data_IF_306191913397
#
_entry.id   IF_306191913397
#
_cell.length_a   1.000
_cell.length_b   1.000
_cell.length_c   1.000
_cell.angle_alpha   90.00
_cell.angle_beta   90.00
_cell.angle_gamma   90.00
#
_symmetry.space_group_name_H-M   'P 1'
#
loop_
_entity.id
_entity.type
_entity.pdbx_description
1 polymer ?
#
# COMPACT_ATOMS: atom_id res chain seq x y z
N UNK A 1 -59.41 -36.57 53.21
CA UNK A 1 -59.51 -35.81 51.78
C UNK A 1 -58.76 -35.05 51.83
N UNK A 2 -57.09 -34.86 51.11
CA UNK A 2 -56.60 -33.70 51.23
C UNK A 2 -56.13 -33.64 49.21
N UNK A 3 -56.68 -32.31 49.28
CA UNK A 3 -56.75 -31.48 48.01
C UNK A 3 -54.95 -31.18 47.32
N UNK A 4 -54.44 -31.70 46.69
CA UNK A 4 -52.81 -31.03 46.56
C UNK A 4 -53.05 -29.31 45.86
N UNK A 5 -51.59 -28.45 46.61
CA UNK A 5 -51.59 -27.65 46.13
C UNK A 5 -50.69 -27.32 45.24
N UNK A 6 -51.26 -26.82 43.76
CA UNK A 6 -50.58 -27.04 42.80
C UNK A 6 -49.56 -25.56 42.82
N UNK A 7 -48.16 -26.19 42.64
CA UNK A 7 -47.55 -24.80 42.53
C UNK A 7 -47.10 -24.47 41.36
N UNK A 8 -47.58 -22.73 40.78
CA UNK A 8 -46.76 -22.48 39.31
C UNK A 8 -45.71 -21.76 39.55
N UNK A 9 -44.70 -22.41 39.01
CA UNK A 9 -43.55 -21.75 38.94
C UNK A 9 -43.54 -20.50 37.65
N UNK A 10 -43.62 -19.52 37.66
CA UNK A 10 -43.04 -18.32 37.11
C UNK A 10 -41.79 -18.69 36.40
N UNK A 11 -41.31 -18.92 35.44
CA UNK A 11 -40.21 -19.24 34.91
C UNK A 11 -40.06 -17.62 33.69
N UNK A 12 -39.19 -17.04 34.88
CA UNK A 12 -38.88 -15.09 34.53
C UNK A 12 -37.60 -15.71 32.97
N UNK A 13 -37.86 -15.01 32.05
CA UNK A 13 -37.05 -14.98 30.60
C UNK A 13 -36.52 -13.68 30.79
N UNK A 14 -35.29 -13.45 31.20
CA UNK A 14 -34.52 -12.83 31.22
C UNK A 14 -33.67 -12.50 29.74
N UNK A 15 -34.41 -12.30 29.16
CA UNK A 15 -33.93 -11.24 27.87
C UNK A 15 -32.71 -10.25 28.08
N UNK A 16 -31.36 -10.73 27.49
CA UNK A 16 -30.37 -10.45 28.00
C UNK A 16 -30.23 -9.40 26.46
N UNK A 17 -31.14 -8.07 26.05
CA UNK A 17 -30.72 -7.19 25.01
C UNK A 17 -29.26 -6.74 24.50
N UNK A 18 -28.50 -7.68 23.93
CA UNK A 18 -27.03 -6.81 23.16
C UNK A 18 -27.64 -6.06 22.62
N UNK A 19 -26.76 -4.66 23.26
CA UNK A 19 -26.85 -3.90 23.20
C UNK A 19 -25.75 -3.49 21.98
N UNK A 20 -26.29 -3.28 20.82
CA UNK A 20 -25.02 -2.99 19.68
C UNK A 20 -24.49 -1.91 19.91
N UNK A 21 -23.49 -2.05 19.87
CA UNK A 21 -22.26 -0.57 20.12
C UNK A 21 -22.04 -0.01 18.07
N UNK A 22 -22.99 1.06 18.55
CA UNK A 22 -22.60 1.56 17.24
C UNK A 22 -21.13 2.32 16.91
N UNK A 23 -20.90 1.87 15.59
CA UNK A 23 -19.64 1.77 14.98
C UNK A 23 -18.78 3.21 15.18
N UNK A 24 -17.78 3.12 15.82
CA UNK A 24 -16.97 4.61 15.39
C UNK A 24 -17.27 5.30 14.54
N UNK A 25 -17.58 6.75 14.46
CA UNK A 25 -17.72 7.10 13.51
C UNK A 25 -16.18 7.99 13.46
N UNK A 26 -15.58 8.45 12.40
CA UNK A 26 -14.88 9.21 11.92
C UNK A 26 -14.32 10.91 12.32
N UNK A 27 -13.86 11.57 13.36
CA UNK A 27 -14.14 12.66 13.51
C UNK A 27 -13.46 13.88 13.12
N UNK A 28 -12.46 13.41 12.27
CA UNK A 28 -11.26 13.77 11.37
C UNK A 28 -12.08 14.60 10.20
N UNK A 29 -11.42 15.99 9.64
CA UNK A 29 -11.87 16.42 8.52
C UNK A 29 -10.95 17.15 7.78
N UNK A 30 -10.91 17.19 6.75
CA UNK A 30 -9.74 17.94 5.94
C UNK A 30 -8.15 17.09 6.38
N UNK A 31 -7.67 18.31 5.80
CA UNK A 31 -6.30 18.14 6.29
C UNK A 31 -6.11 18.17 8.02
N UNK A 32 -5.55 16.87 8.33
CA UNK A 32 -5.49 16.57 9.53
C UNK A 32 -4.18 15.81 9.90
N UNK A 33 -3.75 15.75 11.49
CA UNK A 33 -2.16 15.07 11.49
C UNK A 33 -2.11 14.19 12.73
N UNK A 34 -2.03 13.00 12.37
CA UNK A 34 -2.32 12.17 13.66
C UNK A 34 -0.96 11.51 14.22
N UNK A 35 -0.76 11.31 15.59
CA UNK A 35 0.78 10.66 15.88
C UNK A 35 0.35 8.96 16.17
N UNK A 36 1.37 8.38 15.88
CA UNK A 36 1.27 7.12 15.69
C UNK A 36 2.49 6.80 16.44
N UNK A 37 2.49 6.21 17.42
CA UNK A 37 3.73 6.18 18.08
C UNK A 37 4.47 7.49 18.32
N UNK A 38 5.78 7.55 18.36
CA UNK A 38 6.71 8.92 18.50
C UNK A 38 6.12 9.62 16.84
N UNK A 39 5.78 9.13 15.97
CA UNK A 39 6.11 9.60 14.81
C UNK A 39 4.47 10.71 14.28
N UNK A 40 4.68 11.33 13.50
CA UNK A 40 3.25 12.27 13.10
C UNK A 40 3.29 11.88 11.43
N UNK A 41 2.01 11.92 11.42
CA UNK A 41 1.33 11.44 9.74
C UNK A 41 0.17 12.35 9.45
N UNK A 42 0.72 13.29 7.97
CA UNK A 42 -0.48 14.25 7.50
C UNK A 42 -1.57 13.17 7.19
N UNK A 43 -2.99 13.25 7.16
CA UNK A 43 -3.76 12.92 6.56
C UNK A 43 -4.31 14.37 5.67
N UNK A 44 -5.41 13.50 4.10
CA UNK A 44 -6.33 14.26 3.85
C UNK A 44 -7.27 13.28 3.82
N UNK A 45 -8.78 13.79 4.65
CA UNK A 45 -9.92 13.53 4.32
C UNK A 45 -10.74 14.12 3.41
N UNK A 46 -11.46 13.55 2.53
CA UNK A 46 -12.37 14.09 0.81
C UNK A 46 -13.08 14.90 1.25
N UNK A 47 -13.04 16.06 0.53
CA UNK A 47 -14.46 16.87 0.95
C UNK A 47 -15.76 15.98 1.24
N UNK A 48 -16.51 16.75 2.01
CA UNK A 48 -17.94 16.57 2.11
C UNK A 48 -18.32 14.97 2.50
N UNK A 49 -17.20 14.34 3.09
CA UNK A 49 -17.08 12.98 3.80
C UNK A 49 -17.15 12.85 5.37
N UNK A 50 -18.62 13.86 5.85
CA UNK A 50 -19.08 13.44 7.01
C UNK A 50 -19.75 11.93 7.37
N UNK A 51 -18.63 10.94 6.45
CA UNK A 51 -19.00 9.91 6.29
C UNK A 51 -19.68 8.66 7.91
N UNK A 52 -20.70 8.79 7.75
CA UNK A 52 -21.02 7.64 8.39
C UNK A 52 -20.51 5.72 8.65
N UNK A 53 -19.26 6.03 6.90
CA UNK A 53 -18.65 4.76 7.34
C UNK A 53 -17.48 4.83 6.88
N UNK A 54 -16.47 4.08 7.09
CA UNK A 54 -15.34 3.97 6.72
C UNK A 54 -15.24 3.95 5.25
N UNK A 55 -13.84 5.16 5.37
CA UNK A 55 -13.47 5.47 3.64
C UNK A 55 -12.62 4.44 3.54
N UNK A 56 -12.01 4.41 1.96
CA UNK A 56 -10.81 3.41 1.54
C UNK A 56 -9.41 4.54 1.87
N UNK A 57 -8.47 3.55 2.51
CA UNK A 57 -7.12 4.36 2.73
C UNK A 57 -5.98 4.14 1.40
N UNK A 58 -5.21 5.08 0.98
CA UNK A 58 -4.57 4.99 0.79
C UNK A 58 -3.01 5.81 1.09
N UNK A 59 -2.14 4.80 1.20
CA UNK A 59 -1.21 5.12 2.49
C UNK A 59 0.17 5.59 1.31
N UNK A 60 0.11 6.91 1.04
CA UNK A 60 0.65 7.24 0.12
C UNK A 60 2.82 7.86 1.14
N UNK A 61 3.58 7.25 0.08
CA UNK A 61 4.67 6.88 1.04
C UNK A 61 5.95 7.69 -0.18
N UNK A 62 6.41 9.23 0.35
CA UNK A 62 7.67 9.24 0.09
C UNK A 62 8.93 8.86 -0.84
N UNK A 63 9.54 9.28 -1.95
CA UNK A 63 11.07 9.04 -2.20
C UNK A 63 11.80 9.21 -1.16
N UNK A 64 13.61 8.73 -1.46
CA UNK A 64 14.48 9.06 -0.53
C UNK A 64 14.54 9.97 -0.19
N UNK A 65 15.28 10.68 1.00
CA UNK A 65 15.46 12.35 1.90
C UNK A 65 14.62 13.32 1.64
N UNK A 66 13.04 12.41 1.39
CA UNK A 66 12.06 13.74 0.88
C UNK A 66 11.32 13.14 2.90
N UNK A 67 9.91 13.91 2.02
CA UNK A 67 8.90 13.92 3.45
C UNK A 67 7.64 13.47 2.86
N UNK A 68 6.78 13.35 3.83
CA UNK A 68 5.37 12.89 3.72
C UNK A 68 4.72 14.04 3.09
N UNK A 69 5.21 15.07 3.69
CA UNK A 69 4.80 16.20 3.26
C UNK A 69 4.42 17.08 1.89
N UNK A 70 5.83 16.76 1.41
CA UNK A 70 6.10 17.00 0.00
C UNK A 70 5.77 16.24 -1.05
N UNK A 71 5.61 14.67 -0.89
CA UNK A 71 4.84 14.01 -1.39
C UNK A 71 3.49 13.98 -1.49
N UNK A 72 2.62 14.58 -0.60
CA UNK A 72 1.19 15.01 -0.47
C UNK A 72 0.84 16.12 -1.55
N UNK A 73 2.21 17.26 -1.44
CA UNK A 73 1.59 18.00 -2.47
C UNK A 73 2.19 17.40 -4.15
N UNK A 74 3.48 16.92 -4.47
CA UNK A 74 4.25 16.57 -5.80
C UNK A 74 3.33 15.52 -6.35
N UNK A 75 2.66 14.79 -5.80
CA UNK A 75 1.67 13.63 -6.11
C UNK A 75 0.43 14.11 -6.40
N UNK A 76 -0.23 15.01 -6.38
CA UNK A 76 -1.22 15.82 -6.60
C UNK A 76 -2.95 14.71 -6.66
N UNK A 77 -2.31 13.54 -5.37
CA UNK A 77 -3.42 12.75 -4.97
C UNK A 77 -4.39 12.99 -4.39
N UNK A 78 -4.76 14.21 -3.48
CA UNK A 78 -5.67 15.13 -2.66
C UNK A 78 -6.50 15.53 -3.62
N UNK A 79 -6.37 16.01 -5.00
CA UNK A 79 -7.29 16.31 -5.90
C UNK A 79 -8.25 14.30 -6.18
N UNK A 80 -7.75 13.72 -6.40
CA UNK A 80 -8.05 12.66 -6.76
C UNK A 80 -9.34 11.89 -5.65
N UNK A 81 -8.53 12.41 -4.36
CA UNK A 81 -8.95 11.87 -2.86
C UNK A 81 -10.13 12.44 -3.09
N UNK A 82 -10.51 13.76 -3.12
CA UNK A 82 -11.60 13.94 -3.14
C UNK A 82 -12.67 13.94 -3.95
N UNK A 83 -12.24 13.60 -5.17
CA UNK A 83 -13.27 13.81 -6.40
C UNK A 83 -13.89 12.08 -6.13
N UNK A 84 -12.92 11.30 -5.65
CA UNK A 84 -13.40 9.67 -5.35
C UNK A 84 -13.99 8.84 -4.21
N UNK A 85 -13.61 9.82 -3.13
CA UNK A 85 -14.30 9.70 -1.46
C UNK A 85 -13.19 8.41 -1.12
N UNK A 86 -11.58 8.86 -0.99
CA UNK A 86 -11.14 7.62 -0.10
C UNK A 86 -10.23 8.77 0.82
N UNK A 87 -9.59 7.93 1.84
CA UNK A 87 -8.55 9.21 2.65
C UNK A 87 -7.02 8.85 1.86
N UNK A 88 -6.09 9.86 2.53
CA UNK A 88 -4.68 9.77 1.96
C UNK A 88 -4.26 9.91 3.35
N UNK A 89 -2.85 8.90 3.70
CA UNK A 89 -2.08 9.29 4.60
C UNK A 89 -0.64 9.40 4.18
N UNK A 90 0.29 10.50 4.31
CA UNK A 90 1.43 10.67 4.18
C UNK A 90 2.23 10.51 5.49
N UNK A 91 2.73 9.35 5.78
CA UNK A 91 3.61 9.63 6.99
C UNK A 91 5.41 9.88 6.16
N UNK A 92 6.07 10.40 7.24
CA UNK A 92 7.31 10.62 7.22
C UNK A 92 7.90 9.06 7.41
N UNK A 93 9.07 8.36 6.78
CA UNK A 93 9.75 7.30 6.90
C UNK A 93 10.29 7.39 8.32
N UNK A 94 11.08 6.00 9.13
CA UNK A 94 11.56 6.13 10.41
C UNK A 94 13.13 6.40 10.24
N UNK A 95 13.61 6.39 8.93
CA UNK A 95 15.37 6.77 9.67
C UNK A 95 15.98 8.39 9.20
N UNK A 96 15.83 9.12 9.90
CA UNK A 96 16.58 10.29 9.17
C UNK A 96 17.77 10.57 8.19
N UNK A 97 17.44 11.44 7.49
CA UNK A 97 18.69 11.54 5.85
C UNK A 97 18.48 13.05 5.45
N UNK A 98 19.12 13.72 5.48
CA UNK A 98 19.75 15.30 5.39
C UNK A 98 17.98 16.21 6.17
N UNK A 99 17.16 16.59 5.26
CA UNK A 99 16.10 17.67 5.54
C UNK A 99 14.98 16.34 5.15
N UNK A 100 15.03 15.16 4.99
CA UNK A 100 14.21 14.13 5.21
C UNK A 100 14.13 12.77 6.01
N UNK A 101 13.33 11.80 5.05
CA UNK A 101 14.01 10.56 5.67
C UNK A 101 13.90 9.71 4.64
N UNK A 102 13.91 8.03 4.73
CA UNK A 102 14.40 7.23 3.69
C UNK A 102 13.74 5.72 4.55
N UNK A 103 13.16 5.20 3.99
CA UNK A 103 12.20 3.96 4.54
C UNK A 103 13.42 2.55 4.89
N UNK A 104 13.23 2.39 6.02
CA UNK A 104 13.77 0.62 6.30
C UNK A 104 13.55 -0.13 5.70
N UNK A 105 14.12 -0.80 4.71
CA UNK A 105 13.91 -2.14 3.70
C UNK A 105 15.08 -2.71 3.94
N UNK A 106 14.57 -4.34 4.82
CA UNK A 106 15.69 -5.08 5.17
C UNK A 106 16.87 -5.49 4.42
N UNK A 107 17.74 -5.77 4.70
CA UNK A 107 18.62 -6.24 3.43
C UNK A 107 19.02 -5.10 2.14
N UNK A 108 18.88 -4.39 2.07
CA UNK A 108 18.85 -3.81 0.95
C UNK A 108 19.22 -1.97 1.23
N UNK A 109 20.62 -1.02 1.15
CA UNK A 109 21.47 -0.28 1.63
C UNK A 109 20.34 0.98 1.17
N UNK A 110 20.16 2.18 1.75
CA UNK A 110 19.69 3.09 1.55
C UNK A 110 20.26 4.06 0.75
N UNK A 111 20.04 5.38 0.26
CA UNK A 111 20.54 6.40 -0.61
C UNK A 111 22.19 6.32 0.04
N UNK A 112 22.11 6.67 1.28
CA UNK A 112 23.37 6.47 2.17
C UNK A 112 24.62 5.45 2.13
N UNK A 113 24.01 4.82 1.13
CA UNK A 113 24.94 3.22 0.85
C UNK A 113 24.97 2.40 2.01
N UNK A 114 24.31 2.57 3.26
CA UNK A 114 24.45 1.63 4.90
C UNK A 114 22.93 1.15 4.27
N UNK A 115 23.35 -0.19 4.72
CA UNK A 115 22.20 -1.51 5.10
C UNK A 115 21.66 -1.16 6.75
N UNK A 116 20.90 -0.62 6.77
CA UNK A 116 19.96 -0.40 7.96
C UNK A 116 20.35 -1.57 9.23
N UNK A 117 20.47 -1.27 10.34
CA UNK A 117 20.60 -2.43 11.55
C UNK A 117 19.67 -2.92 12.23
N UNK A 118 19.47 -3.96 13.16
CA UNK A 118 18.61 -4.35 13.68
C UNK A 118 17.69 -3.45 14.38
N UNK A 119 18.29 -2.42 15.01
CA UNK A 119 17.61 -1.51 15.88
C UNK A 119 16.93 -0.11 15.18
N UNK A 120 17.40 -0.38 13.58
CA UNK A 120 16.80 0.55 12.96
C UNK A 120 14.99 0.66 13.41
N UNK A 121 14.24 2.01 12.63
CA UNK A 121 13.11 2.05 12.86
C UNK A 121 12.01 0.92 11.99
N UNK A 122 11.60 0.65 12.80
CA UNK A 122 10.53 -0.98 11.97
C UNK A 122 8.95 -0.09 11.24
N UNK A 123 9.82 0.47 9.88
CA UNK A 123 8.32 0.89 9.19
C UNK A 123 7.12 0.22 9.24
N UNK A 124 7.56 -0.69 8.93
CA UNK A 124 6.43 -2.44 8.47
C UNK A 124 5.41 -2.43 9.69
N UNK A 125 5.52 -2.30 11.42
CA UNK A 125 5.28 -2.37 12.24
C UNK A 125 4.48 -1.03 12.30
N UNK A 126 5.31 0.12 12.10
CA UNK A 126 4.19 1.26 12.06
C UNK A 126 3.43 1.36 11.17
N UNK A 127 3.32 0.78 10.06
CA UNK A 127 2.07 0.85 8.91
C UNK A 127 0.86 0.41 9.38
N UNK A 128 1.18 -1.04 9.59
CA UNK A 128 0.29 -1.67 11.10
C UNK A 128 -0.57 -0.45 11.56
N UNK A 129 0.34 -0.03 12.86
CA UNK A 129 0.01 0.66 13.37
C UNK A 129 -1.00 1.87 13.06
N UNK A 130 -0.40 2.85 11.91
CA UNK A 130 -1.27 3.53 11.42
C UNK A 130 -2.70 2.97 11.12
N UNK A 131 -2.66 2.04 10.49
CA UNK A 131 -4.07 1.40 9.69
C UNK A 131 -4.96 0.74 10.68
N UNK A 132 -4.81 0.43 11.91
CA UNK A 132 -5.50 -0.06 13.10
C UNK A 132 -5.87 1.19 13.91
N UNK A 133 -5.04 2.38 13.79
CA UNK A 133 -5.26 3.48 14.93
C UNK A 133 -6.61 4.08 13.84
N UNK A 134 -6.45 4.03 12.33
CA UNK A 134 -7.31 4.74 11.50
C UNK A 134 -8.79 3.92 11.61
N UNK A 135 -8.36 2.52 11.28
CA UNK A 135 -9.47 1.62 11.27
C UNK A 135 -10.49 1.99 12.53
N UNK A 136 -9.70 1.81 13.91
CA UNK A 136 -10.55 1.98 15.17
C UNK A 136 -11.17 3.20 15.37
N UNK A 137 -10.30 4.46 14.74
CA UNK A 137 -11.68 5.62 14.89
C UNK A 137 -11.80 5.62 14.01
N UNK A 138 -12.72 4.93 12.72
CA UNK A 138 -13.74 4.87 11.85
C UNK A 138 -13.42 5.63 10.85
N UNK A 139 -12.24 5.72 10.43
CA UNK A 139 -11.86 6.77 9.55
C UNK A 139 -11.69 5.85 8.05
N UNK A 140 -11.26 5.06 8.51
CA UNK A 140 -10.42 3.79 7.30
C UNK A 140 -10.95 2.68 7.55
N UNK A 141 -11.54 2.35 6.36
CA UNK A 141 -12.21 0.64 6.21
C UNK A 141 -10.90 -0.09 6.17
N UNK A 142 -10.54 -1.20 7.30
CA UNK A 142 -9.25 -2.48 6.65
C UNK A 142 -9.26 -2.64 5.79
N UNK A 143 -10.58 -3.26 5.14
CA UNK A 143 -10.84 -3.93 3.59
C UNK A 143 -10.30 -2.94 2.66
N UNK A 144 -10.08 -1.97 2.67
CA UNK A 144 -10.03 -1.18 1.62
C UNK A 144 -8.56 -0.51 2.25
N UNK A 145 -7.54 -0.80 2.28
CA UNK A 145 -6.11 -0.14 2.43
C UNK A 145 -5.18 -0.27 1.40
N UNK A 146 -5.03 0.52 1.04
CA UNK A 146 -3.93 0.38 -0.48
C UNK A 146 -2.42 1.21 -0.06
N UNK A 147 -1.60 0.68 -0.64
CA UNK A 147 -0.35 1.39 -0.61
C UNK A 147 0.35 1.66 -2.06
N UNK A 148 0.73 2.85 -2.13
CA UNK A 148 1.87 3.67 -3.03
C UNK A 148 2.63 4.36 -2.51
N UNK A 149 3.69 4.52 -3.56
CA UNK A 149 4.66 5.67 -3.07
C UNK A 149 6.11 5.92 -4.34
N UNK A 150 6.52 6.85 -4.49
CA UNK A 150 7.49 7.27 -5.26
C UNK A 150 8.81 6.78 -5.15
N UNK A 151 9.69 5.88 -6.03
CA UNK A 151 11.17 5.82 -5.29
C UNK A 151 11.31 4.97 -4.36
N UNK A 152 12.33 5.96 -3.69
CA UNK A 152 12.40 4.55 -2.14
C UNK A 152 10.80 4.12 -1.79
N UNK A 153 9.42 4.90 -1.94
CA UNK A 153 8.27 4.69 -1.49
C UNK A 153 7.91 3.95 -1.72
N UNK A 154 8.44 4.11 -3.47
CA UNK A 154 7.98 2.29 -4.24
C UNK A 154 8.20 1.12 -4.04
N UNK A 155 9.56 1.58 -3.35
CA UNK A 155 10.47 0.22 -2.99
C UNK A 155 9.85 -0.48 -1.64
N UNK A 156 9.60 0.29 -0.76
CA UNK A 156 8.52 0.31 0.43
C UNK A 156 7.37 -0.49 0.37
N UNK A 157 6.75 0.20 -0.97
CA UNK A 157 5.10 -0.40 -1.14
C UNK A 157 5.57 -1.75 -1.56
N UNK A 158 6.71 -1.88 -2.74
CA UNK A 158 6.63 -3.26 -2.82
C UNK A 158 7.23 -4.09 -1.46
N UNK A 159 8.10 -3.58 -0.74
CA UNK A 159 8.21 -4.42 0.29
C UNK A 159 6.81 -4.78 1.53
N UNK A 160 5.98 -3.91 1.38
CA UNK A 160 5.17 -3.88 2.26
C UNK A 160 4.00 -5.23 1.42
N UNK A 161 4.09 -5.38 0.02
CA UNK A 161 3.36 -6.51 -0.42
C UNK A 161 4.02 -7.80 -0.30
N UNK A 162 5.52 -7.95 -0.19
CA UNK A 162 6.26 -8.70 -0.43
C UNK A 162 5.90 -9.75 1.80
N UNK A 163 5.74 -8.75 2.49
CA UNK A 163 5.91 -8.85 4.50
C UNK A 163 4.57 -8.78 4.83
N UNK A 164 3.72 -7.79 4.38
CA UNK A 164 2.62 -7.73 4.99
C UNK A 164 1.27 -7.63 3.77
N UNK A 165 1.02 -8.76 2.90
CA UNK A 165 0.18 -8.42 2.04
C UNK A 165 -1.31 -8.50 2.79
N UNK A 166 -1.64 -9.38 4.12
CA UNK A 166 -2.77 -9.24 4.86
C UNK A 166 -3.20 -7.84 4.92
N UNK A 167 -2.36 -7.25 5.22
CA UNK A 167 -2.89 -5.66 5.52
C UNK A 167 -3.26 -4.62 4.21
N UNK A 168 -2.99 -5.05 2.82
CA UNK A 168 -3.44 -4.26 1.69
C UNK A 168 -4.20 -5.06 1.22
N UNK A 169 -5.35 -4.28 0.20
CA UNK A 169 -5.85 -4.91 -0.78
C UNK A 169 -5.77 -4.87 -2.05
N UNK A 170 -4.95 -3.94 -2.07
CA UNK A 170 -3.78 -3.95 -3.28
C UNK A 170 -2.57 -3.06 -3.06
N UNK A 171 -1.49 -2.88 -4.18
CA UNK A 171 -0.69 -1.93 -4.14
C UNK A 171 0.03 -1.73 -5.21
N UNK A 172 0.55 -0.14 -5.36
CA UNK A 172 1.46 0.59 -6.72
C UNK A 172 2.35 1.21 -6.39
N UNK A 173 3.30 0.96 -6.65
CA UNK A 173 4.68 1.07 -6.52
C UNK A 173 5.08 2.32 -7.57
N UNK A 174 5.08 3.11 -7.46
CA UNK A 174 5.89 4.19 -8.84
C UNK A 174 7.85 4.57 -8.82
N UNK A 175 8.13 3.89 -9.69
CA UNK A 175 9.40 3.85 -10.01
C UNK A 175 10.00 2.96 -9.29
N UNK A 176 9.68 2.24 -8.58
CA UNK A 176 10.13 1.13 -7.66
C UNK A 176 9.37 0.37 -7.15
N UNK A 177 8.91 -0.57 -8.36
CA UNK A 177 8.52 -2.56 -8.38
C UNK A 177 10.09 -3.01 -7.95
N UNK A 178 9.61 -3.61 -7.03
CA UNK A 178 10.32 -4.84 -6.49
C UNK A 178 9.32 -6.43 -6.11
N UNK A 179 10.52 -7.71 -6.28
CA UNK A 179 9.97 -8.52 -5.45
C UNK A 179 10.64 -9.42 -5.04
N UNK A 180 11.33 -8.87 -4.01
CA UNK A 180 12.10 -9.35 -2.53
C UNK A 180 13.51 -8.26 -3.17
N UNK A 181 14.76 -8.99 -2.39
CA UNK A 181 16.04 -8.44 -2.60
C UNK A 181 16.72 -8.78 -3.97
N UNK A 182 17.91 -8.40 -4.70
CA UNK A 182 18.30 -9.02 -5.47
C UNK A 182 18.85 -10.74 -5.24
N UNK A 183 19.22 -11.41 -5.55
CA UNK A 183 19.63 -12.70 -5.14
C UNK A 183 21.11 -12.41 -5.18
N UNK A 184 21.90 -13.16 -4.33
CA UNK A 184 23.25 -12.72 -4.07
C UNK A 184 23.83 -13.44 -5.16
N UNK A 185 23.40 -14.75 -5.28
CA UNK A 185 24.33 -15.14 -6.39
C UNK A 185 23.91 -15.01 -7.63
N UNK A 186 22.77 -14.66 -8.09
CA UNK A 186 22.22 -13.68 -9.58
C UNK A 186 21.70 -12.33 -9.20
N UNK A 187 22.31 -11.26 -9.38
CA UNK A 187 21.32 -9.76 -8.60
C UNK A 187 20.73 -9.46 -10.19
N UNK A 188 20.64 -10.03 -11.09
CA UNK A 188 19.69 -9.51 -12.28
C UNK A 188 17.98 -10.71 -12.28
N UNK A 189 18.28 -11.61 -10.66
CA UNK A 189 17.28 -11.89 -10.20
C UNK A 189 16.43 -11.80 -9.08
N UNK A 190 14.96 -11.29 -9.01
CA UNK A 190 14.42 -11.23 -7.25
C UNK A 190 14.90 -12.53 -6.10
N UNK A 191 15.59 -12.95 -5.32
CA UNK A 191 15.59 -13.83 -4.24
C UNK A 191 14.29 -14.34 -3.45
N UNK A 192 13.85 -15.14 -4.18
CA UNK A 192 12.43 -15.94 -3.86
C UNK A 192 12.23 -16.09 -2.33
N UNK A 193 13.47 -15.81 -1.20
CA UNK A 193 13.39 -15.79 0.09
C UNK A 193 12.92 -14.95 0.66
N UNK A 194 13.05 -13.55 -0.01
CA UNK A 194 12.57 -12.08 1.00
C UNK A 194 11.60 -11.48 0.22
N UNK A 195 10.66 -12.60 -0.78
CA UNK A 195 9.25 -11.73 -0.63
C UNK A 195 8.42 -13.13 -1.22
N UNK A 196 7.88 -13.21 0.13
CA UNK A 196 6.68 -14.20 0.85
C UNK A 196 5.15 -13.39 0.96
N UNK A 197 4.61 -13.01 0.28
CA UNK A 197 2.81 -12.66 0.40
C UNK A 197 2.35 -13.58 1.01
N UNK A 198 1.40 -13.85 1.89
CA UNK A 198 0.84 -14.65 2.70
C UNK A 198 -0.90 -14.49 1.72
N UNK A 199 -0.50 -13.75 0.77
CA UNK A 199 -1.89 -14.36 -0.29
C UNK A 199 -1.70 -13.49 -1.74
N UNK A 200 -2.59 -14.03 -2.33
CA UNK A 200 -2.26 -13.35 -3.73
C UNK A 200 -2.56 -11.45 -3.86
N UNK A 201 -1.97 -10.69 -4.11
CA UNK A 201 -1.91 -9.40 -3.74
C UNK A 201 -1.67 -8.84 -5.32
N UNK A 202 -2.98 -7.79 -5.48
CA UNK A 202 -2.97 -7.01 -6.86
C UNK A 202 -1.69 -6.01 -6.79
N UNK A 203 -1.72 -6.21 -8.01
CA UNK A 203 -0.38 -5.16 -8.29
C UNK A 203 -0.56 -4.42 -9.09
N UNK A 204 -0.39 -2.94 -9.43
CA UNK A 204 0.13 -2.11 -10.52
C UNK A 204 1.19 -1.06 -10.72
N UNK A 205 2.34 -1.27 -11.44
CA UNK A 205 3.44 -0.63 -11.53
C UNK A 205 3.42 0.25 -12.43
N UNK A 206 4.24 1.59 -11.93
CA UNK A 206 4.04 2.61 -12.96
C UNK A 206 5.75 3.29 -12.93
N UNK A 207 6.40 3.35 -13.87
CA UNK A 207 7.66 3.57 -14.14
C UNK A 207 7.64 4.67 -16.03
N UNK A 208 8.97 5.23 -15.97
CA UNK A 208 9.36 5.61 -17.27
C UNK A 208 10.42 5.41 -17.62
N UNK A 209 10.58 4.69 -19.09
CA UNK A 209 11.91 3.90 -19.89
C UNK A 209 12.47 4.92 -20.05
N UNK A 210 12.94 6.46 -19.50
CA UNK A 210 14.13 7.36 -19.28
C UNK A 210 14.29 7.53 -17.76
N UNK A 211 14.07 6.71 -17.31
CA UNK A 211 14.53 7.14 -15.81
C UNK A 211 16.17 6.05 -15.88
N UNK A 212 17.08 7.15 -15.37
CA UNK A 212 18.72 7.23 -15.09
C UNK A 212 18.59 6.62 -13.61
N UNK A 213 17.77 6.78 -12.62
CA UNK A 213 17.91 6.44 -11.53
C UNK A 213 17.53 4.81 -10.86
N UNK A 214 16.48 4.60 -11.17
CA UNK A 214 15.67 3.61 -11.28
C UNK A 214 15.67 3.11 -12.88
N UNK A 215 16.23 2.73 -13.68
CA UNK A 215 15.86 2.27 -14.67
C UNK A 215 15.35 0.67 -15.04
N UNK A 216 14.34 1.01 -15.79
CA UNK A 216 13.22 -0.82 -15.93
C UNK A 216 14.00 -1.25 -16.45
N UNK A 217 15.29 -1.53 -16.82
CA UNK A 217 16.17 -2.32 -17.46
C UNK A 217 16.95 -3.10 -16.27
N UNK A 218 17.22 -2.54 -14.67
CA UNK A 218 17.33 -2.61 -13.87
C UNK A 218 18.99 -2.13 -13.95
N UNK A 219 19.99 -2.37 -13.32
CA UNK A 219 21.55 -1.96 -13.15
C UNK A 219 21.88 -0.64 -13.08
N UNK A 220 21.05 0.08 -12.26
CA UNK A 220 20.98 1.34 -11.45
C UNK A 220 21.90 1.31 -10.10
N UNK A 221 21.77 2.30 -9.48
CA UNK A 221 22.25 1.77 -7.94
C UNK A 221 22.37 0.46 -7.33
N UNK A 222 23.07 0.19 -6.67
CA UNK A 222 23.35 -1.09 -6.01
C UNK A 222 21.98 -1.76 -5.81
N UNK A 223 20.98 -1.48 -5.04
CA UNK A 223 19.59 -1.71 -4.97
C UNK A 223 18.71 -1.83 -5.74
N UNK A 224 19.00 -1.54 -7.27
CA UNK A 224 18.66 -1.39 -8.48
C UNK A 224 18.72 -2.89 -9.44
N UNK A 225 19.30 -3.98 -9.00
CA UNK A 225 19.64 -5.00 -9.95
C UNK A 225 19.06 -5.68 -11.07
N UNK A 226 18.07 -6.23 -10.34
CA UNK A 226 17.07 -6.61 -11.50
C UNK A 226 16.30 -5.85 -12.17
N UNK A 227 15.32 -6.42 -13.56
CA UNK A 227 14.43 -5.49 -14.65
C UNK A 227 13.13 -5.47 -13.79
N UNK A 228 12.32 -4.07 -13.99
CA UNK A 228 10.83 -4.18 -13.48
C UNK A 228 10.60 -5.19 -14.10
N UNK A 229 10.66 -5.96 -15.24
CA UNK A 229 10.04 -7.17 -15.85
C UNK A 229 9.92 -8.07 -14.69
N UNK A 230 11.33 -8.28 -14.57
CA UNK A 230 11.53 -9.50 -13.65
C UNK A 230 10.61 -9.96 -11.99
N UNK A 231 10.54 -8.06 -11.80
CA UNK A 231 9.73 -7.64 -10.64
C UNK A 231 8.22 -8.20 -11.27
N UNK A 232 7.87 -7.86 -12.11
CA UNK A 232 6.34 -8.32 -12.65
C UNK A 232 6.14 -9.67 -13.21
N UNK A 233 7.10 -10.77 -13.53
CA UNK A 233 7.26 -12.07 -13.68
C UNK A 233 7.09 -12.50 -12.17
N UNK A 234 7.81 -12.26 -11.52
CA UNK A 234 7.89 -12.71 -9.97
C UNK A 234 6.37 -12.61 -9.69
N UNK A 235 5.85 -11.32 -9.24
CA UNK A 235 4.79 -11.09 -8.67
C UNK A 235 3.56 -11.99 -9.75
N UNK A 236 3.62 -11.84 -10.72
CA UNK A 236 2.25 -12.62 -11.10
C UNK A 236 3.05 -14.74 -11.20
N UNK A 237 3.97 -14.91 -10.54
CA UNK A 237 4.38 -15.82 -9.94
C UNK A 237 3.79 -16.40 -8.69
N UNK A 238 3.61 -15.61 -7.57
CA UNK A 238 3.86 -15.40 -6.31
C UNK A 238 2.15 -15.15 -6.71
N UNK A 239 1.28 -14.43 -7.49
CA UNK A 239 -0.41 -14.31 -7.69
C UNK A 239 -0.55 -15.25 -8.38
N UNK A 240 0.17 -16.60 -8.90
CA UNK A 240 -0.70 -18.08 -9.78
C UNK A 240 -1.10 -17.50 -11.19
N UNK A 241 -0.90 -16.58 -11.69
CA UNK A 241 -1.33 -16.31 -13.18
C UNK A 241 -0.78 -17.13 -13.79
N UNK A 242 -1.96 -17.40 -15.12
CA UNK A 242 -2.15 -18.81 -15.41
C UNK A 242 -2.06 -17.93 -17.06
N UNK A 243 -2.53 -16.78 -17.02
CA UNK A 243 -2.83 -16.21 -18.55
C UNK A 243 -1.05 -15.48 -19.76
N UNK A 244 -1.07 -15.52 -20.73
CA UNK A 244 0.16 -15.22 -21.29
C UNK A 244 -0.03 -13.10 -21.07
N UNK A 245 1.16 -13.22 -20.60
CA UNK A 245 1.38 -11.24 -20.57
C UNK A 245 0.92 -10.82 -21.29
N UNK A 246 -0.15 -9.74 -21.57
CA UNK A 246 -0.48 -9.00 -22.64
C UNK A 246 -0.10 -7.40 -22.79
N UNK A 247 0.65 -7.31 -23.89
CA UNK A 247 1.33 -5.59 -23.83
C UNK A 247 0.28 -4.78 -24.66
N UNK A 248 -0.50 -3.61 -24.44
CA UNK A 248 -0.99 -2.94 -25.04
C UNK A 248 -0.92 -1.30 -24.93
N UNK A 249 -1.02 -0.11 -25.94
CA UNK A 249 -1.19 1.28 -25.56
C UNK A 249 -2.54 1.42 -24.46
N UNK A 250 -2.12 2.52 -23.47
CA UNK A 250 -3.73 2.41 -22.54
C UNK A 250 -3.54 4.47 -22.57
N UNK A 251 -2.39 4.78 -22.94
CA UNK A 251 -2.84 6.12 -23.39
C UNK A 251 -1.29 6.52 -24.66
N UNK A 252 -1.32 7.74 -25.36
CA UNK A 252 -0.88 8.17 -26.60
C UNK A 252 1.20 7.88 -25.98
N UNK A 253 1.56 8.35 -24.63
CA UNK A 253 2.55 7.52 -24.69
C UNK A 253 3.22 6.64 -23.30
N UNK A 254 1.71 5.78 -23.15
CA UNK A 254 1.57 4.83 -21.87
C UNK A 254 1.38 3.45 -22.56
N UNK A 255 2.11 2.51 -22.38
CA UNK A 255 1.89 0.96 -22.37
C UNK A 255 2.17 0.00 -21.08
N UNK A 256 0.78 -0.52 -21.27
CA UNK A 256 0.82 -1.30 -20.02
C UNK A 256 1.10 -3.13 -20.45
N UNK A 257 2.05 -3.85 -19.87
CA UNK A 257 2.07 -4.85 -19.77
C UNK A 257 1.55 -5.46 -18.53
N UNK A 258 0.78 -6.95 -18.49
CA UNK A 258 -0.29 -7.14 -17.91
C UNK A 258 -0.45 -8.46 -17.60
N UNK A 259 0.00 -9.13 -16.42
CA UNK A 259 -0.48 -10.64 -16.43
C UNK A 259 -1.71 -10.81 -15.57
N UNK A 260 -2.77 -12.05 -16.26
CA UNK A 260 -4.02 -11.96 -15.96
C UNK A 260 -4.19 -13.62 -15.52
N UNK A 261 -5.23 -13.76 -14.50
CA UNK A 261 -6.04 -15.14 -14.68
C UNK A 261 -4.90 -15.29 -13.41
N UNK A 262 -4.99 -14.96 -12.67
CA UNK A 262 -4.55 -14.68 -11.15
C UNK A 262 -5.50 -15.09 -10.04
N UNK A 263 -5.25 -16.05 -9.12
CA UNK A 263 -5.44 -16.33 -8.47
C UNK A 263 -6.41 -15.54 -7.17
N UNK A 264 -7.44 -15.09 -6.95
CA UNK A 264 -8.38 -14.39 -6.44
C UNK A 264 -8.27 -12.97 -7.13
N UNK A 265 -8.70 -13.12 -8.74
CA UNK A 265 -7.95 -11.79 -9.49
C UNK A 265 -7.06 -10.85 -9.17
N UNK A 266 -6.62 -11.53 -8.70
CA UNK A 266 -4.53 -10.67 -8.20
C UNK A 266 -4.05 -10.55 -9.54
N UNK A 267 -4.38 -9.70 -10.35
CA UNK A 267 -3.68 -9.24 -11.75
C UNK A 267 -2.52 -8.29 -11.31
N UNK A 268 -1.32 -8.84 -11.81
CA UNK A 268 -0.14 -7.98 -12.11
C UNK A 268 -0.43 -7.20 -13.54
N UNK A 269 0.10 -5.59 -13.48
CA UNK A 269 0.34 -4.93 -14.17
C UNK A 269 1.30 -4.01 -14.32
N UNK A 270 1.91 -3.71 -15.24
CA UNK A 270 2.96 -2.25 -15.42
C UNK A 270 2.96 -1.40 -16.46
N UNK A 271 2.81 0.04 -15.80
CA UNK A 271 2.70 0.70 -16.99
C UNK A 271 4.02 2.15 -17.17
N UNK A 272 4.08 2.05 -18.53
CA UNK A 272 5.70 2.50 -18.44
C UNK A 272 5.04 3.52 -19.43
N UNK A 273 5.63 4.99 -19.13
CA UNK A 273 5.45 6.09 -19.83
C UNK A 273 6.66 5.98 -20.63
N UNK A 274 6.64 6.08 -21.52
CA UNK A 274 7.49 6.77 -23.07
C UNK A 274 8.32 8.15 -22.73
N UNK A 275 9.54 8.24 -22.54
CA UNK A 275 10.16 9.13 -22.07
C UNK A 275 9.80 9.86 -20.78
N UNK A 276 9.36 8.99 -19.87
CA UNK A 276 9.10 9.56 -18.27
C UNK A 276 10.62 9.34 -17.68
N UNK A 277 10.94 10.01 -17.32
CA UNK A 277 12.22 9.94 -16.27
C UNK A 277 11.56 9.92 -14.49
N UNK A 278 12.88 9.73 -13.55
CA UNK A 278 12.52 9.52 -12.48
C UNK A 278 11.49 10.55 -11.85
N UNK A 279 10.37 10.36 -11.90
CA UNK A 279 8.91 11.01 -11.24
C UNK A 279 7.68 10.47 -10.89
N UNK A 280 7.11 10.92 -10.71
CA UNK A 280 5.56 10.83 -10.45
C UNK A 280 4.91 10.93 -11.61
N UNK A 281 4.92 9.72 -12.54
CA UNK A 281 4.53 9.12 -13.92
C UNK A 281 3.21 8.71 -13.97
N UNK A 282 2.28 9.15 -13.20
CA UNK A 282 1.17 8.43 -13.07
C UNK A 282 0.11 9.33 -13.18
N UNK A 283 -1.11 8.62 -13.99
CA UNK A 283 -2.71 9.17 -13.78
C UNK A 283 -3.22 8.44 -12.62
N UNK A 284 -3.32 9.48 -11.30
CA UNK A 284 -4.07 9.36 -10.27
C UNK A 284 -5.53 9.01 -10.49
N UNK A 285 -6.32 9.18 -11.72
CA UNK A 285 -7.67 8.56 -11.80
C UNK A 285 -7.41 6.91 -12.25
N UNK A 286 -6.16 6.72 -13.26
CA UNK A 286 -5.77 5.23 -13.61
C UNK A 286 -5.09 4.61 -11.92
N UNK A 287 -5.01 4.63 -11.37
CA UNK A 287 -4.42 4.63 -10.09
C UNK A 287 -5.56 4.36 -9.40
N UNK A 288 -6.46 5.31 -9.09
CA UNK A 288 -7.82 4.44 -8.21
C UNK A 288 -8.55 3.97 -8.78
N UNK A 289 -8.95 3.94 -10.28
CA UNK A 289 -9.71 2.76 -10.93
C UNK A 289 -8.93 1.24 -10.82
N UNK A 290 -7.95 0.92 -10.53
CA UNK A 290 -7.27 -0.01 -10.60
C UNK A 290 -7.36 -0.63 -8.85
N UNK A 291 -6.83 0.33 -7.71
CA UNK A 291 -6.84 0.19 -6.29
C UNK A 291 -8.24 -0.28 -6.08
N UNK A 292 -9.05 0.64 -6.46
CA UNK A 292 -11.10 0.55 -6.07
C UNK A 292 -11.71 -0.29 -6.08
N UNK A 293 -11.15 -1.60 -7.10
CA UNK A 293 -11.82 -2.81 -7.65
C UNK A 293 -11.22 -3.74 -6.84
N UNK A 294 -10.53 -4.04 -5.90
CA UNK A 294 -10.11 -4.72 -4.62
C UNK A 294 -10.31 -4.55 -3.44
N UNK A 295 -10.51 -5.59 -3.26
CA UNK A 295 -10.92 -5.46 -1.28
C UNK A 295 -9.91 -6.99 -0.79
N UNK A 296 -9.75 -7.03 0.81
CA UNK A 296 -9.37 -7.58 1.49
C UNK A 296 -10.07 -8.39 1.82
#
# INVERSE_FOLDING_TARGET
>A
MAKPLQLLAFLFLLLTGTVAQAAPRCTLTGDARVVVGDRSVLLHLPRGQASATPAPLVILLHGSGSTGASMLRDSKLVETSDRHGFVVAAPDAGIPHDRGFVWNIPGVPTVAGTIPGPDAPDDVKFMGALIDQLAKAGCADPARVYATGLSGGGRMTSWLGCVAADRFAAIAPVVGLRAGNPLATDPGRPDPATCRPSRPLPVIAFAGDADTTNPIQGGGAKYWAYTMHAAEQRWAALNGCTAAPTTRWVAPKVYEERYAGCRNGADVAGRITVGGGHSWVVDNDALWAFLSRHRR
#
